data_IF_421578333233
#
_entry.id   IF_421578333233
#
_cell.length_a   1.000
_cell.length_b   1.000
_cell.length_c   1.000
_cell.angle_alpha   90.00
_cell.angle_beta   90.00
_cell.angle_gamma   90.00
#
_symmetry.space_group_name_H-M   'P 1'
#
loop_
_entity.id
_entity.type
_entity.pdbx_description
1 polymer ?
#
# COMPACT_ATOMS: atom_id res chain seq x y z
N UNK A 1 -27.44 4.48 8.83
CA UNK A 1 -27.70 4.59 10.32
C UNK A 1 -28.75 3.93 10.43
N UNK A 2 -29.67 2.92 11.16
CA UNK A 2 -30.36 2.38 11.43
C UNK A 2 -30.73 2.02 12.87
N UNK A 3 -31.31 1.03 13.43
CA UNK A 3 -31.95 0.73 14.83
C UNK A 3 -30.58 0.07 15.42
N UNK A 4 -29.97 1.12 15.97
CA UNK A 4 -28.73 1.01 17.22
C UNK A 4 -27.29 0.40 16.47
N UNK A 5 -27.44 1.19 14.81
CA UNK A 5 -25.96 0.91 14.54
C UNK A 5 -25.87 2.46 13.71
N UNK A 6 -24.21 2.79 13.70
CA UNK A 6 -23.92 3.59 12.67
C UNK A 6 -22.61 3.27 11.50
N UNK A 7 -22.77 3.47 10.41
CA UNK A 7 -21.77 3.38 9.62
C UNK A 7 -21.50 4.68 9.45
N UNK A 8 -20.03 4.65 9.20
CA UNK A 8 -19.53 5.98 9.04
C UNK A 8 -19.11 5.61 7.58
N UNK A 9 -18.97 6.16 6.20
CA UNK A 9 -17.84 5.88 5.61
C UNK A 9 -16.98 6.77 5.41
N UNK A 10 -15.30 5.93 5.55
CA UNK A 10 -13.88 6.63 5.31
C UNK A 10 -12.88 6.16 4.10
N UNK A 11 -13.09 7.07 3.40
CA UNK A 11 -12.42 7.35 2.14
C UNK A 11 -11.27 6.38 2.43
N UNK A 12 -10.64 5.97 1.81
CA UNK A 12 -9.12 5.01 2.04
C UNK A 12 -8.62 4.55 0.86
N UNK A 13 -8.58 5.45 0.05
CA UNK A 13 -7.97 5.17 -1.26
C UNK A 13 -6.31 4.89 -1.78
N UNK A 14 -6.21 3.50 -2.14
CA UNK A 14 -4.69 3.84 -2.53
C UNK A 14 -4.63 2.11 -2.97
N UNK A 15 -4.74 0.86 -2.19
CA UNK A 15 -5.19 -0.08 -3.12
C UNK A 15 -6.56 0.11 -4.24
N UNK A 16 -7.68 0.40 -3.69
CA UNK A 16 -8.56 0.62 -5.42
C UNK A 16 -8.56 2.33 -5.24
N UNK A 17 -8.93 3.34 -5.97
CA UNK A 17 -9.05 4.44 -5.88
C UNK A 17 -10.52 4.99 -5.25
N UNK A 18 -11.40 3.92 -5.23
CA UNK A 18 -12.52 4.48 -4.81
C UNK A 18 -13.02 3.69 -3.56
N UNK A 19 -11.87 3.02 -3.03
CA UNK A 19 -11.89 2.06 -1.73
C UNK A 19 -12.29 2.89 -0.25
N UNK A 20 -13.52 2.39 0.10
CA UNK A 20 -13.96 2.60 1.29
C UNK A 20 -13.70 2.35 2.59
N UNK A 21 -13.68 2.20 3.99
CA UNK A 21 -13.52 1.46 5.14
C UNK A 21 -14.81 2.34 5.67
N UNK A 22 -15.74 1.52 6.67
CA UNK A 22 -16.54 1.87 7.31
C UNK A 22 -16.23 2.00 8.78
N UNK A 23 -16.48 2.89 9.79
CA UNK A 23 -16.33 2.90 11.00
C UNK A 23 -17.50 2.47 11.85
N UNK A 24 -17.69 1.50 12.88
CA UNK A 24 -18.92 1.67 13.41
C UNK A 24 -18.22 2.11 15.09
N UNK A 25 -18.92 2.94 14.82
CA UNK A 25 -18.85 3.39 16.57
C UNK A 25 -19.25 3.04 17.87
N UNK A 26 -19.97 2.65 17.69
CA UNK A 26 -20.68 1.55 18.93
C UNK A 26 -19.89 0.29 19.34
N UNK A 27 -19.61 0.05 18.28
CA UNK A 27 -18.31 -1.31 18.67
C UNK A 27 -16.85 -0.58 18.58
N UNK A 28 -16.97 0.77 18.79
CA UNK A 28 -15.06 1.06 18.61
C UNK A 28 -14.25 0.12 17.43
N UNK A 29 -15.25 0.22 15.89
CA UNK A 29 -14.44 -0.68 15.37
C UNK A 29 -14.48 -0.31 13.89
N UNK A 30 -13.52 -0.53 13.10
CA UNK A 30 -13.26 0.03 11.73
C UNK A 30 -13.38 -1.74 10.93
N UNK A 31 -14.28 -1.60 9.91
CA UNK A 31 -14.02 -2.36 8.45
C UNK A 31 -13.24 -1.93 7.64
N UNK A 32 -11.99 -2.37 7.88
CA UNK A 32 -10.79 -1.98 7.09
C UNK A 32 -10.91 -2.49 5.41
N UNK A 33 -11.77 -3.48 4.88
CA UNK A 33 -11.53 -4.10 3.94
C UNK A 33 -10.23 -4.36 3.31
N UNK A 34 -9.49 -4.09 2.17
CA UNK A 34 -8.68 -4.82 1.88
C UNK A 34 -7.48 -3.70 1.86
N UNK A 35 -7.81 -2.49 2.72
CA UNK A 35 -6.93 -1.39 2.77
C UNK A 35 -5.76 -1.72 3.95
N UNK A 36 -6.32 -2.59 4.92
CA UNK A 36 -5.47 -3.42 6.30
C UNK A 36 -6.07 -4.69 6.21
N UNK A 37 -4.94 -5.48 5.86
CA UNK A 37 -5.70 -6.80 5.75
C UNK A 37 -4.85 -7.15 6.90
N UNK A 38 -5.13 -8.82 7.70
CA UNK A 38 -4.41 -9.12 8.92
C UNK A 38 -3.63 -10.12 8.12
N UNK A 39 -3.28 -10.73 7.21
CA UNK A 39 -2.67 -11.77 6.86
C UNK A 39 -1.27 -11.36 5.62
N UNK A 40 -1.49 -10.14 5.51
CA UNK A 40 -0.40 -9.83 4.89
C UNK A 40 -0.94 -8.31 4.26
N UNK A 41 0.01 -7.67 3.18
CA UNK A 41 0.14 -6.40 2.78
C UNK A 41 -0.79 -5.88 1.68
N UNK A 42 -1.61 -5.39 1.46
CA UNK A 42 -2.56 -4.85 0.55
C UNK A 42 -1.79 -5.12 -1.32
N UNK A 43 -2.12 -5.70 -2.14
CA UNK A 43 -1.42 -5.09 -3.31
C UNK A 43 -1.94 -3.81 -3.75
N UNK A 44 -1.34 -2.98 -4.20
CA UNK A 44 -1.27 -1.30 -4.85
C UNK A 44 -0.85 -1.58 -6.16
N UNK A 45 -1.83 -1.22 -7.03
CA UNK A 45 -1.45 -1.55 -8.24
C UNK A 45 -1.95 -0.64 -9.44
N UNK A 46 -1.56 0.49 -10.24
CA UNK A 46 -1.80 1.08 -10.88
C UNK A 46 -2.27 0.71 -12.01
N UNK A 47 -3.55 1.40 -12.68
CA UNK A 47 -3.60 2.80 -12.56
C UNK A 47 -5.07 2.72 -11.52
N UNK A 48 -4.86 1.66 -10.74
CA UNK A 48 -6.55 2.15 -10.01
C UNK A 48 -6.11 2.56 -8.52
N UNK A 49 -4.82 1.64 -8.08
CA UNK A 49 -4.21 1.59 -7.23
C UNK A 49 -3.11 2.64 -7.18
N UNK A 50 -2.49 3.53 -6.02
CA UNK A 50 -1.61 4.46 -5.86
C UNK A 50 -0.75 4.70 -4.31
N UNK A 51 0.22 4.35 -4.10
CA UNK A 51 1.20 4.28 -3.06
C UNK A 51 1.39 5.54 -2.82
N UNK A 52 1.26 6.57 -2.78
CA UNK A 52 0.70 7.99 -2.25
C UNK A 52 -0.74 7.43 -1.76
N UNK A 53 -2.12 7.64 -2.31
CA UNK A 53 -2.48 7.56 -1.61
C UNK A 53 -2.95 6.76 -0.39
N UNK A 54 -2.71 5.31 -0.70
CA UNK A 54 -2.00 4.43 0.18
C UNK A 54 -1.70 4.48 1.54
N UNK A 55 -0.66 5.09 1.13
CA UNK A 55 0.21 5.66 2.82
C UNK A 55 -0.79 6.91 3.30
N UNK A 56 -1.19 7.93 2.69
CA UNK A 56 -1.35 8.74 2.71
C UNK A 56 -2.93 8.40 3.87
N UNK A 57 -3.31 7.20 3.05
CA UNK A 57 -4.53 6.76 4.09
C UNK A 57 -4.36 6.02 4.98
N UNK A 58 -3.10 5.00 4.93
CA UNK A 58 -2.76 4.68 6.56
C UNK A 58 -2.20 5.85 7.40
N UNK A 59 -1.60 6.97 7.01
CA UNK A 59 -1.31 7.34 8.17
C UNK A 59 -2.72 8.44 8.45
N UNK A 60 -3.96 8.47 7.73
CA UNK A 60 -5.48 9.18 8.26
C UNK A 60 -5.73 7.79 9.50
N UNK A 61 -5.44 6.60 9.29
CA UNK A 61 -5.57 5.55 9.79
C UNK A 61 -4.89 5.09 11.42
N UNK A 62 -4.04 6.23 11.33
CA UNK A 62 -2.70 5.59 11.99
C UNK A 62 -3.59 6.57 13.42
N UNK A 63 -4.00 7.78 13.28
CA UNK A 63 -4.94 8.48 14.45
C UNK A 63 -5.91 8.22 14.83
N UNK A 64 -6.57 7.28 14.10
CA UNK A 64 -8.40 6.80 14.54
C UNK A 64 -7.99 5.96 15.82
N UNK A 65 -9.49 6.37 16.79
CA UNK A 65 -9.11 5.70 18.16
C UNK A 65 -9.97 4.09 18.01
N UNK A 66 -10.46 3.77 17.32
CA UNK A 66 -10.73 2.33 16.74
C UNK A 66 -10.29 1.18 17.30
N UNK A 67 -10.78 0.33 18.43
CA UNK A 67 -9.72 -0.95 18.82
C UNK A 67 -9.97 -1.88 18.52
N UNK A 68 -10.38 -2.42 17.53
CA UNK A 68 -10.59 -3.62 16.48
C UNK A 68 -10.96 -2.80 14.81
N UNK A 69 -9.83 -3.53 13.89
CA UNK A 69 -10.33 -3.47 12.68
C UNK A 69 -11.06 -4.55 11.97
N UNK A 70 -11.66 -4.89 11.54
CA UNK A 70 -12.27 -6.00 11.07
C UNK A 70 -11.58 -6.18 8.91
N UNK A 71 -10.93 -6.61 9.01
CA UNK A 71 -10.64 -6.58 7.49
C UNK A 71 -11.35 -7.62 6.22
N UNK A 72 -11.44 -7.20 5.37
CA UNK A 72 -11.53 -7.92 3.92
C UNK A 72 -11.63 -9.71 4.22
N UNK A 73 -9.93 -10.04 4.54
CA UNK A 73 -9.36 -11.06 4.81
C UNK A 73 -8.49 -10.90 5.40
N UNK A 74 -8.41 -11.86 6.58
CA UNK A 74 -7.44 -13.23 7.30
C UNK A 74 -8.73 -12.95 9.23
N UNK A 75 -8.28 -12.70 10.17
CA UNK A 75 -8.82 -12.25 10.98
C UNK A 75 -8.76 -10.76 11.81
N UNK A 76 -9.19 -11.07 13.01
CA UNK A 76 -9.50 -9.63 13.71
C UNK A 76 -7.91 -8.63 13.74
N UNK A 77 -7.88 -7.43 13.53
CA UNK A 77 -7.24 -6.51 14.00
C UNK A 77 -6.76 -6.42 15.19
N UNK A 78 -6.35 -6.66 16.64
CA UNK A 78 -7.15 -6.15 17.93
C UNK A 78 -6.13 -5.30 18.48
N UNK A 79 -4.54 -4.51 17.51
CA UNK A 79 -4.20 -3.88 17.85
C UNK A 79 -3.96 -2.80 17.00
N UNK A 80 -4.84 -2.32 16.52
CA UNK A 80 -4.81 -1.48 14.95
C UNK A 80 -4.11 -0.58 14.49
N UNK A 81 -3.67 0.71 15.76
CA UNK A 81 -2.79 2.22 16.17
C UNK A 81 -1.19 1.02 15.85
N UNK A 82 -0.56 -0.17 16.05
CA UNK A 82 0.10 -1.09 15.79
C UNK A 82 0.72 -1.46 14.37
N UNK A 83 -0.89 -1.78 14.12
CA UNK A 83 -0.45 -2.65 13.26
C UNK A 83 -0.15 -1.51 12.07
N UNK A 84 -0.78 -1.01 11.93
CA UNK A 84 -0.80 0.32 11.03
C UNK A 84 0.57 0.89 11.04
N UNK A 85 1.17 1.13 11.51
CA UNK A 85 2.49 1.67 12.22
C UNK A 85 3.34 0.52 11.52
N UNK A 86 3.19 -0.73 12.06
CA UNK A 86 4.17 -1.91 11.35
C UNK A 86 3.95 -1.58 9.45
N UNK A 87 2.79 -1.71 8.93
CA UNK A 87 2.86 -1.29 7.69
C UNK A 87 3.08 -0.59 7.01
N UNK A 88 2.87 0.83 7.75
CA UNK A 88 3.63 1.91 6.99
C UNK A 88 5.43 1.82 7.14
N UNK A 89 5.58 1.47 8.49
CA UNK A 89 7.07 1.27 8.13
C UNK A 89 8.00 0.16 7.07
N UNK A 90 6.69 -0.88 7.03
CA UNK A 90 6.78 -1.96 5.80
C UNK A 90 7.21 -1.18 4.88
N UNK A 91 6.39 -0.47 4.22
CA UNK A 91 6.14 0.20 2.97
C UNK A 91 7.56 0.93 2.48
N UNK A 92 7.77 1.74 3.43
CA UNK A 92 8.81 2.68 3.33
C UNK A 92 9.92 1.75 3.85
N UNK A 93 10.24 0.63 4.11
CA UNK A 93 11.53 -0.10 4.27
C UNK A 93 11.63 -0.18 2.56
N UNK A 94 10.39 -0.73 2.12
CA UNK A 94 10.47 -1.38 0.23
C UNK A 94 10.62 -0.40 -0.67
N UNK A 95 10.29 1.03 -0.03
CA UNK A 95 10.72 2.14 -0.80
C UNK A 95 12.25 2.55 -0.85
N UNK A 96 12.90 2.12 0.29
CA UNK A 96 13.93 2.61 0.44
C UNK A 96 14.85 1.13 -0.23
N UNK A 97 14.59 0.23 -0.50
CA UNK A 97 15.46 -0.56 -1.14
C UNK A 97 14.66 -0.84 -2.60
N UNK A 98 13.94 -0.57 -3.13
CA UNK A 98 13.09 0.12 -4.67
C UNK A 98 14.14 1.28 -4.99
N UNK A 99 14.64 1.98 -4.05
CA UNK A 99 15.21 3.24 -4.51
C UNK A 99 17.11 2.66 -4.03
N UNK A 100 17.28 2.03 -3.95
CA UNK A 100 18.78 1.71 -3.34
C UNK A 100 19.06 0.76 -4.84
N UNK A 101 18.04 -0.04 -4.72
CA UNK A 101 18.12 -0.89 -6.46
C UNK A 101 18.51 -0.27 -7.38
N UNK A 102 17.56 1.06 -7.62
CA UNK A 102 18.12 1.93 -9.00
C UNK A 102 19.33 2.59 -8.31
N UNK A 103 19.45 2.85 -7.47
CA UNK A 103 21.22 3.65 -7.12
C UNK A 103 22.19 2.84 -7.74
N UNK A 104 21.69 1.23 -7.59
CA UNK A 104 23.04 0.56 -7.80
C UNK A 104 22.87 -0.01 -9.22
N UNK A 105 22.06 0.33 -10.15
CA UNK A 105 21.75 0.79 -11.71
C UNK A 105 21.27 -0.04 -12.28
N UNK A 106 20.17 -0.95 -11.52
CA UNK A 106 18.93 -1.17 -12.04
C UNK A 106 17.94 -0.40 -12.58
N UNK A 107 17.54 -0.43 -13.98
CA UNK A 107 17.04 0.10 -14.49
C UNK A 107 15.66 0.11 -14.97
N UNK A 108 15.05 -1.15 -15.04
CA UNK A 108 13.71 -1.95 -14.93
C UNK A 108 13.12 -2.68 -14.09
N UNK A 109 11.95 -2.80 -13.85
CA UNK A 109 10.94 -3.80 -13.06
C UNK A 109 11.61 -4.89 -12.88
N UNK A 110 11.62 -5.07 -13.35
CA UNK A 110 11.78 -7.18 -13.48
C UNK A 110 12.95 -7.19 -12.71
N UNK A 111 14.15 -6.62 -12.80
CA UNK A 111 15.16 -6.39 -12.71
C UNK A 111 14.90 -6.38 -11.06
N UNK A 112 14.39 -4.85 -10.56
CA UNK A 112 13.93 -4.51 -9.03
C UNK A 112 13.42 -5.82 -8.38
N UNK A 113 12.20 -5.94 -8.93
CA UNK A 113 11.37 -6.77 -8.23
C UNK A 113 12.08 -8.53 -8.20
N UNK A 114 13.09 -8.80 -9.04
CA UNK A 114 14.33 -10.10 -8.70
C UNK A 114 14.80 -9.55 -7.67
N UNK A 115 15.44 -9.09 -7.26
CA UNK A 115 16.14 -8.23 -6.49
C UNK A 115 16.18 -7.94 -5.43
N UNK A 116 14.43 -7.20 -5.08
CA UNK A 116 14.46 -6.94 -3.85
C UNK A 116 13.38 -7.77 -3.25
N UNK A 117 12.95 -8.85 -3.65
CA UNK A 117 12.08 -9.99 -3.59
C UNK A 117 12.22 -11.26 -3.46
N UNK A 118 13.99 -11.28 -3.00
CA UNK A 118 14.33 -12.44 -2.76
C UNK A 118 13.76 -13.71 -2.26
N UNK A 119 13.54 -15.13 -2.87
CA UNK A 119 12.34 -15.89 -2.93
C UNK A 119 11.04 -15.96 -2.92
N UNK A 120 11.17 -15.14 -3.92
CA UNK A 120 9.40 -14.84 -4.51
C UNK A 120 8.72 -16.13 -5.05
N UNK A 121 7.47 -16.23 -4.83
CA UNK A 121 7.45 -17.68 -5.10
C UNK A 121 7.10 -17.09 -7.11
N UNK A 122 7.20 -17.64 -8.54
CA UNK A 122 7.07 -17.02 -9.66
C UNK A 122 5.66 -16.31 -9.67
N UNK A 123 4.78 -17.22 -9.11
CA UNK A 123 3.40 -16.95 -9.79
C UNK A 123 3.02 -15.39 -8.97
N UNK A 124 3.75 -14.57 -8.01
CA UNK A 124 3.53 -13.68 -7.63
C UNK A 124 4.40 -12.55 -8.25
N UNK A 125 4.90 -12.73 -9.29
CA UNK A 125 5.86 -11.57 -9.88
C UNK A 125 5.32 -10.56 -10.25
N UNK A 126 4.23 -10.51 -11.31
CA UNK A 126 3.50 -9.55 -11.58
C UNK A 126 2.71 -8.81 -10.46
N UNK A 127 2.07 -9.48 -9.32
CA UNK A 127 1.98 -8.43 -8.32
C UNK A 127 2.85 -7.67 -7.80
N UNK A 128 3.79 -8.19 -7.68
CA UNK A 128 5.54 -7.76 -7.04
C UNK A 128 5.56 -6.30 -7.87
N UNK A 129 5.46 -6.57 -9.01
CA UNK A 129 5.70 -6.02 -10.59
C UNK A 129 4.83 -4.55 -9.94
N UNK A 130 3.91 -4.61 -10.13
CA UNK A 130 2.81 -3.47 -9.63
C UNK A 130 2.89 -3.25 -8.39
N UNK A 131 2.84 -3.75 -7.77
CA UNK A 131 3.38 -3.20 -6.19
C UNK A 131 4.76 -1.94 -6.42
N UNK A 132 5.90 -2.49 -7.45
CA UNK A 132 6.90 -1.86 -7.30
C UNK A 132 6.78 -0.29 -8.13
N UNK A 133 6.23 -0.40 -9.15
CA UNK A 133 5.50 0.66 -10.04
C UNK A 133 4.90 1.28 -9.76
N UNK A 134 3.67 0.71 -8.66
CA UNK A 134 3.01 2.18 -7.55
C UNK A 134 4.19 2.94 -6.47
N UNK A 135 5.17 2.18 -5.82
CA UNK A 135 6.36 2.73 -5.51
C UNK A 135 6.84 4.02 -6.44
N UNK A 136 7.70 3.31 -7.59
CA UNK A 136 8.40 4.10 -8.48
C UNK A 136 7.37 5.32 -8.96
N UNK A 137 6.26 5.44 -9.34
CA UNK A 137 5.02 6.38 -9.63
C UNK A 137 5.01 7.93 -8.46
N UNK A 138 4.97 7.41 -7.00
CA UNK A 138 5.66 7.83 -6.04
C UNK A 138 6.39 8.69 -5.58
N UNK A 139 7.56 8.00 -5.91
CA UNK A 139 8.83 8.52 -6.02
C UNK A 139 9.36 9.52 -7.31
N UNK A 140 8.61 9.12 -8.46
CA UNK A 140 8.93 10.23 -9.85
C UNK A 140 8.08 11.20 -9.20
N UNK A 141 7.01 11.33 -9.11
CA UNK A 141 6.09 12.63 -8.44
C UNK A 141 6.52 13.87 -7.26
N UNK A 142 7.17 12.87 -6.42
CA UNK A 142 8.51 13.34 -5.61
C UNK A 142 10.08 13.53 -5.74
N UNK A 143 10.35 13.28 -7.60
CA UNK A 143 11.58 13.81 -7.86
C UNK A 143 12.45 13.08 -7.23
N UNK A 144 12.19 11.84 -6.95
CA UNK A 144 13.43 11.47 -6.56
C UNK A 144 14.03 10.22 -7.12
N UNK A 145 13.06 10.18 -8.19
CA UNK A 145 13.50 8.73 -9.11
C UNK A 145 12.87 9.78 -10.65
N UNK A 146 13.85 9.72 -11.72
CA UNK A 146 13.35 9.67 -13.04
C UNK A 146 13.11 8.82 -14.09
N UNK A 147 12.30 9.19 -14.84
CA UNK A 147 11.95 8.29 -16.14
C UNK A 147 11.63 8.33 -17.62
N UNK A 148 12.18 7.52 -18.31
CA UNK A 148 12.65 7.85 -19.47
C UNK A 148 11.28 8.07 -20.22
N UNK A 149 10.24 7.58 -19.73
CA UNK A 149 8.49 7.60 -20.19
C UNK A 149 7.28 7.93 -19.02
N UNK A 150 6.53 7.99 -19.74
CA UNK A 150 5.54 7.89 -18.62
C UNK A 150 5.78 6.88 -17.56
N UNK A 151 6.04 6.81 -16.52
CA UNK A 151 6.01 5.84 -16.01
C UNK A 151 5.07 4.27 -15.99
N UNK A 152 5.61 3.05 -16.46
CA UNK A 152 4.97 1.99 -16.60
C UNK A 152 5.97 0.51 -16.33
N UNK A 153 5.36 -0.52 -16.55
CA UNK A 153 6.04 -1.84 -15.91
C UNK A 153 7.41 -2.04 -17.06
N UNK A 154 7.17 -1.06 -18.56
CA UNK A 154 8.07 -1.60 -19.41
C UNK A 154 9.17 -0.22 -19.28
N UNK A 155 8.87 0.93 -18.78
CA UNK A 155 9.66 2.01 -18.75
C UNK A 155 11.08 1.55 -17.75
N UNK A 156 12.01 2.76 -18.28
CA UNK A 156 12.95 2.74 -17.80
C UNK A 156 13.33 3.77 -16.38
N UNK A 157 14.33 3.51 -15.47
CA UNK A 157 13.98 3.95 -14.04
C UNK A 157 15.57 4.42 -13.87
N UNK A 158 15.88 5.64 -13.43
CA UNK A 158 17.49 6.25 -12.95
C UNK A 158 16.84 7.06 -11.21
N UNK A 159 18.34 7.31 -10.59
CA UNK A 159 18.08 8.62 -9.75
C UNK A 159 17.81 9.89 -10.57
N UNK A 160 17.13 10.78 -9.93
CA UNK A 160 16.98 12.27 -10.59
C UNK A 160 18.19 13.14 -10.34
#
# INVERSE_FOLDING_TARGET
>A
EGSGYTLTAVATPGHAANHLAFSLPEESALFSGDHVMAWSTSVVAPPDGSMADYMASLEKLRERSETIYWPGHGGPVREPRRFVRALIHHRRQREVSILARIEAGDRDIPTIVARTYEGLNPALAGAAGLSVLAHIEDLVARGLVTSDRTPSLSARYAPA
#
